data_IF_031921747495
#
_entry.id   IF_031921747495
#
_cell.length_a   1.000
_cell.length_b   1.000
_cell.length_c   1.000
_cell.angle_alpha   90.00
_cell.angle_beta   90.00
_cell.angle_gamma   90.00
#
_symmetry.space_group_name_H-M   'P 1'
#
loop_
_entity.id
_entity.type
_entity.pdbx_description
1 polymer ?
#
# COMPACT_ATOMS: atom_id res chain seq x y z
N UNK A 1 81.30 11.04 -37.10
CA UNK A 1 79.69 10.23 -37.49
C UNK A 1 79.43 9.79 -36.04
N UNK A 2 79.47 10.55 -34.64
CA UNK A 2 79.32 9.92 -33.22
C UNK A 2 78.53 10.22 -32.79
N UNK A 3 78.10 11.96 -33.22
CA UNK A 3 77.40 12.82 -32.27
C UNK A 3 75.94 12.68 -32.44
N UNK A 4 75.41 12.50 -33.40
CA UNK A 4 73.98 12.82 -33.87
C UNK A 4 73.03 11.56 -33.36
N UNK A 5 73.18 10.73 -32.55
CA UNK A 5 72.67 9.44 -32.35
C UNK A 5 71.98 9.45 -30.69
N UNK A 6 72.67 10.06 -30.28
CA UNK A 6 72.49 10.43 -28.70
C UNK A 6 71.69 11.81 -28.16
N UNK A 7 71.05 12.81 -28.90
CA UNK A 7 70.51 13.57 -28.54
C UNK A 7 68.76 12.73 -28.89
N UNK A 8 68.30 12.27 -29.69
CA UNK A 8 67.00 11.74 -30.28
C UNK A 8 66.59 11.06 -28.75
N UNK A 9 67.82 9.97 -27.99
CA UNK A 9 67.23 9.01 -27.66
C UNK A 9 66.37 9.96 -25.91
N UNK A 10 67.33 11.07 -25.59
CA UNK A 10 67.30 11.93 -24.40
C UNK A 10 65.48 12.80 -24.23
N UNK A 11 65.22 12.93 -25.83
CA UNK A 11 64.12 14.14 -25.53
C UNK A 11 62.91 12.70 -25.74
N UNK A 12 62.69 11.75 -26.09
CA UNK A 12 62.18 10.43 -26.08
C UNK A 12 61.64 10.37 -24.52
N UNK A 13 62.84 9.96 -23.89
CA UNK A 13 62.58 9.49 -22.02
C UNK A 13 61.50 10.78 -21.32
N UNK A 14 61.79 11.84 -21.86
CA UNK A 14 61.18 13.23 -21.12
C UNK A 14 59.86 13.63 -21.27
N UNK A 15 59.59 13.06 -22.72
CA UNK A 15 57.85 13.18 -22.93
C UNK A 15 57.22 11.87 -22.73
N UNK A 16 57.87 10.56 -22.08
CA UNK A 16 57.07 9.42 -21.63
C UNK A 16 56.60 9.41 -20.46
N UNK A 17 57.52 10.44 -19.90
CA UNK A 17 57.53 10.46 -18.40
C UNK A 17 56.25 11.20 -17.61
N UNK A 18 55.96 12.32 -18.32
CA UNK A 18 54.47 12.74 -17.94
C UNK A 18 53.29 12.30 -18.19
N UNK A 19 53.30 11.54 -18.43
CA UNK A 19 51.93 10.09 -18.49
C UNK A 19 52.03 9.22 -17.44
N UNK A 20 52.56 9.62 -16.39
CA UNK A 20 52.74 8.44 -15.43
C UNK A 20 51.87 9.24 -14.03
N UNK A 21 51.43 10.34 -13.88
CA UNK A 21 50.72 11.25 -13.03
C UNK A 21 49.16 10.74 -13.23
N UNK A 22 48.48 10.91 -14.21
CA UNK A 22 47.34 10.96 -14.09
C UNK A 22 46.82 9.24 -13.74
N UNK A 23 46.68 8.73 -12.52
CA UNK A 23 46.00 7.53 -12.42
C UNK A 23 44.17 8.39 -12.10
N UNK A 24 43.54 7.25 -12.75
CA UNK A 24 42.41 7.79 -12.58
C UNK A 24 42.05 8.54 -11.31
N UNK A 25 41.20 9.69 -11.43
CA UNK A 25 40.17 9.92 -10.10
C UNK A 25 39.49 8.34 -9.15
N UNK A 26 40.47 8.07 -8.24
CA UNK A 26 39.80 7.37 -7.35
C UNK A 26 38.68 7.86 -7.10
N UNK A 27 37.37 7.05 -7.46
CA UNK A 27 36.14 7.45 -7.31
C UNK A 27 35.54 7.10 -5.86
N UNK A 28 35.51 8.20 -5.42
CA UNK A 28 35.09 8.53 -4.08
C UNK A 28 33.47 7.64 -3.90
N UNK A 29 33.81 6.69 -3.33
CA UNK A 29 32.48 5.81 -3.32
C UNK A 29 31.52 6.81 -2.46
N UNK A 30 30.46 7.32 -3.60
CA UNK A 30 29.21 7.89 -2.71
C UNK A 30 28.68 7.15 -1.69
N UNK A 31 29.22 7.98 -0.18
CA UNK A 31 29.03 7.00 1.14
C UNK A 31 27.72 7.10 1.17
N UNK A 32 26.28 6.30 0.89
CA UNK A 32 25.22 6.18 0.84
C UNK A 32 24.43 5.79 2.17
N UNK A 33 23.72 6.05 2.80
CA UNK A 33 23.14 5.54 3.79
C UNK A 33 22.56 4.06 3.35
N UNK A 34 23.28 3.04 4.22
CA UNK A 34 22.85 1.85 4.32
C UNK A 34 21.30 1.78 5.40
N UNK A 35 20.48 1.66 4.31
CA UNK A 35 19.61 1.28 5.17
C UNK A 35 18.48 0.24 5.16
N UNK A 36 17.73 -0.49 6.62
CA UNK A 36 17.59 -1.57 6.65
C UNK A 36 15.87 -1.89 6.87
N UNK A 37 14.91 -2.09 6.18
CA UNK A 37 13.71 -1.86 6.54
C UNK A 37 12.88 -3.14 6.87
N UNK A 38 11.87 -3.30 7.74
CA UNK A 38 11.15 -4.65 8.20
C UNK A 38 10.01 -3.91 8.68
N UNK A 39 8.76 -5.14 8.42
CA UNK A 39 7.72 -5.01 8.41
C UNK A 39 7.19 -6.09 10.02
N UNK A 40 6.33 -6.04 10.83
CA UNK A 40 5.40 -7.26 11.72
C UNK A 40 4.82 -6.70 11.50
N UNK A 41 3.99 -8.03 11.24
CA UNK A 41 2.34 -8.65 11.29
C UNK A 41 1.52 -8.43 12.91
N UNK A 42 0.72 -8.04 12.93
CA UNK A 42 -0.06 -7.46 14.41
C UNK A 42 0.12 -9.10 14.81
N UNK A 43 0.51 -9.67 16.18
CA UNK A 43 -0.55 -11.21 16.78
C UNK A 43 -1.88 -11.38 16.89
N UNK A 44 -2.47 -12.83 16.34
CA UNK A 44 -3.62 -13.13 16.38
C UNK A 44 -4.56 -13.12 15.38
N UNK A 45 -5.93 -13.09 15.08
CA UNK A 45 -6.63 -14.07 14.06
C UNK A 45 -7.06 -12.43 13.60
N UNK A 46 -7.27 -12.13 12.64
CA UNK A 46 -7.67 -10.66 12.01
C UNK A 46 -8.97 -11.04 11.15
N UNK A 47 -10.18 -9.91 11.56
CA UNK A 47 -11.62 -9.76 11.12
C UNK A 47 -11.43 -8.53 10.60
N UNK A 48 -12.44 -8.71 9.35
CA UNK A 48 -13.21 -7.61 9.06
C UNK A 48 -13.65 -6.66 9.84
N UNK A 49 -13.51 -5.55 10.09
CA UNK A 49 -13.57 -4.13 10.61
C UNK A 49 -12.60 -3.86 11.67
N UNK A 50 -11.98 -4.83 12.38
CA UNK A 50 -10.55 -4.42 12.67
C UNK A 50 -9.70 -3.15 12.14
N UNK A 51 -8.88 -2.65 12.79
CA UNK A 51 -7.90 -2.13 12.91
C UNK A 51 -6.51 -2.16 13.33
N UNK A 52 -5.65 -3.09 13.19
CA UNK A 52 -4.78 -3.53 13.70
C UNK A 52 -3.22 -2.64 13.26
N UNK A 53 -2.64 -2.71 13.82
CA UNK A 53 -1.12 -1.81 13.92
C UNK A 53 0.14 -2.71 13.55
N UNK A 54 0.91 -2.57 12.06
CA UNK A 54 1.73 -2.84 11.92
C UNK A 54 2.61 -2.41 12.38
N UNK A 55 4.37 -2.90 12.60
CA UNK A 55 5.13 -2.53 13.12
C UNK A 55 6.43 -2.07 12.22
N UNK A 56 7.05 -1.40 11.67
CA UNK A 56 7.41 -0.64 10.70
C UNK A 56 8.84 -0.30 11.67
N UNK A 57 9.59 -0.97 11.02
CA UNK A 57 11.14 0.11 11.81
C UNK A 57 11.99 -0.05 10.36
N UNK A 58 12.93 1.58 10.58
CA UNK A 58 13.66 1.87 9.53
C UNK A 58 14.81 1.95 10.51
N UNK A 59 15.74 0.93 9.57
CA UNK A 59 17.29 1.44 10.52
C UNK A 59 18.44 2.17 9.73
N UNK A 60 19.43 2.79 10.25
CA UNK A 60 20.17 3.43 9.29
C UNK A 60 21.49 2.68 9.70
N UNK A 61 22.20 1.96 9.22
CA UNK A 61 23.43 1.18 9.08
C UNK A 61 24.44 1.97 8.54
N UNK A 62 24.33 2.62 7.65
CA UNK A 62 25.24 3.48 7.14
C UNK A 62 25.87 4.25 7.87
N UNK A 63 27.58 4.76 7.76
CA UNK A 63 28.28 5.89 8.32
C UNK A 63 27.70 7.33 8.21
N UNK A 64 26.83 7.86 7.31
CA UNK A 64 26.08 8.69 7.19
C UNK A 64 25.12 9.39 7.41
N UNK A 65 24.32 10.40 8.38
CA UNK A 65 22.45 10.62 8.63
C UNK A 65 21.68 10.76 7.39
N UNK A 66 21.05 9.52 7.37
CA UNK A 66 19.85 9.46 6.45
C UNK A 66 18.86 10.95 6.61
N UNK A 67 18.28 11.83 5.30
CA UNK A 67 17.66 12.47 5.37
C UNK A 67 16.35 13.27 4.19
N UNK A 68 15.63 13.49 5.25
CA UNK A 68 14.28 13.67 4.51
C UNK A 68 13.66 12.13 3.38
N UNK A 69 13.76 11.13 4.68
CA UNK A 69 13.24 10.31 3.61
C UNK A 69 11.52 10.06 3.68
N UNK A 70 10.84 9.36 3.08
CA UNK A 70 9.56 9.23 2.68
C UNK A 70 9.29 7.68 3.19
N UNK A 71 8.29 7.78 4.06
CA UNK A 71 8.15 5.76 4.26
C UNK A 71 6.69 5.75 4.70
N UNK A 72 6.02 5.13 3.59
CA UNK A 72 4.90 4.65 3.22
C UNK A 72 4.42 2.71 3.39
N UNK A 73 2.94 2.57 3.35
CA UNK A 73 2.95 1.31 3.32
C UNK A 73 2.34 0.93 1.65
N UNK A 74 2.72 -0.16 1.24
CA UNK A 74 2.19 -0.49 0.04
C UNK A 74 1.19 -2.26 0.49
N UNK A 75 0.51 -2.24 -0.33
CA UNK A 75 -0.77 -3.13 -0.06
C UNK A 75 -1.52 -4.18 -1.35
N UNK A 76 -1.36 -5.58 -1.10
CA UNK A 76 -1.64 -6.11 -2.09
C UNK A 76 -2.83 -7.18 -1.74
N UNK A 77 -3.84 -7.62 -2.81
CA UNK A 77 -4.55 -8.73 -2.89
C UNK A 77 -3.67 -10.11 -3.54
N UNK A 78 -3.44 -10.62 -2.59
CA UNK A 78 -2.77 -11.89 -2.74
C UNK A 78 -4.04 -13.37 -3.27
N UNK A 79 -5.50 -13.12 -2.81
CA UNK A 79 -6.53 -13.87 -3.23
C UNK A 79 -6.20 -14.00 -4.57
N UNK A 80 -6.20 -15.60 -5.29
CA UNK A 80 -5.90 -16.15 -6.26
C UNK A 80 -7.18 -15.93 -7.18
N UNK A 81 -6.71 -15.59 -8.74
CA UNK A 81 -7.67 -14.57 -9.65
C UNK A 81 -7.83 -13.22 -9.38
N UNK A 82 -7.67 -12.94 -8.17
CA UNK A 82 -7.91 -11.30 -7.83
C UNK A 82 -6.69 -10.95 -7.42
N UNK A 83 -5.47 -10.77 -7.71
CA UNK A 83 -4.46 -10.56 -7.48
C UNK A 83 -3.75 -9.00 -7.90
N UNK A 84 -4.05 -8.02 -6.98
CA UNK A 84 -4.05 -6.36 -7.28
C UNK A 84 -3.57 -6.07 -6.34
N UNK A 85 -2.89 -4.36 -6.71
CA UNK A 85 -2.44 -3.45 -5.15
C UNK A 85 -4.00 -3.09 -4.84
N UNK A 86 -3.75 -3.04 -3.61
CA UNK A 86 -5.19 -2.40 -2.72
C UNK A 86 -4.64 -0.88 -2.41
N UNK A 87 -5.93 -0.14 -2.86
CA UNK A 87 -5.54 1.35 -2.45
C UNK A 87 -5.34 1.63 -0.94
N UNK A 88 -4.85 2.24 -0.18
CA UNK A 88 -4.67 2.54 1.27
C UNK A 88 -5.69 3.67 0.98
N UNK A 89 -6.65 4.35 0.92
CA UNK A 89 -7.33 5.55 1.29
C UNK A 89 -8.83 5.25 2.15
N UNK A 90 -8.70 4.04 1.93
CA UNK A 90 -10.20 3.66 3.12
C UNK A 90 -9.08 2.48 4.12
N UNK A 91 -8.23 2.11 3.74
CA UNK A 91 -7.62 1.18 4.73
C UNK A 91 -6.87 1.91 5.63
N UNK A 92 -6.68 3.00 5.47
CA UNK A 92 -5.39 3.56 6.65
C UNK A 92 -5.41 5.04 6.46
N UNK A 93 -5.54 5.57 7.94
CA UNK A 93 -5.36 6.40 8.22
C UNK A 93 -4.43 7.53 7.81
N UNK A 94 -2.75 6.75 7.66
CA UNK A 94 -1.47 7.20 7.45
C UNK A 94 -1.05 6.49 6.57
N UNK A 95 -1.25 6.68 5.71
CA UNK A 95 -0.34 6.56 4.14
C UNK A 95 0.96 6.51 4.15
N UNK A 96 1.69 7.70 4.22
CA UNK A 96 3.03 7.67 4.30
C UNK A 96 3.25 8.91 5.55
N UNK A 97 4.92 8.59 5.76
CA UNK A 97 4.93 9.78 6.76
C UNK A 97 6.87 10.21 6.29
N UNK A 98 6.86 11.13 6.58
CA UNK A 98 8.46 12.01 6.29
C UNK A 98 9.12 11.78 7.54
N UNK A 99 10.57 11.38 7.07
CA UNK A 99 11.28 11.36 8.61
C UNK A 99 12.46 12.46 7.91
N UNK A 100 12.57 13.43 8.57
CA UNK A 100 13.56 14.53 8.24
C UNK A 100 15.32 14.42 8.74
N UNK A 101 15.55 12.94 9.56
CA UNK A 101 16.31 12.96 10.18
C UNK A 101 16.70 11.31 10.53
N UNK A 102 17.82 10.77 9.99
CA UNK A 102 18.00 9.57 11.05
C UNK A 102 19.45 8.85 10.79
N UNK A 103 19.96 9.43 12.23
CA UNK A 103 21.38 9.70 12.59
C UNK A 103 21.67 8.02 12.15
N UNK A 104 23.31 7.65 12.05
CA UNK A 104 24.13 6.68 12.07
C UNK A 104 23.37 5.60 13.14
N UNK A 105 23.43 4.41 12.69
CA UNK A 105 22.81 3.36 14.11
C UNK A 105 21.62 3.25 14.44
N UNK A 106 20.62 4.71 13.64
CA UNK A 106 19.72 4.75 14.70
C UNK A 106 18.52 4.14 13.73
N UNK A 107 17.02 3.51 14.86
CA UNK A 107 16.00 2.89 14.17
C UNK A 107 14.91 3.89 14.50
N UNK A 108 14.17 4.34 13.69
CA UNK A 108 12.49 4.90 13.51
C UNK A 108 11.66 3.53 13.86
N UNK A 109 10.92 3.38 14.75
CA UNK A 109 9.54 2.66 14.93
C UNK A 109 8.43 3.32 14.72
N UNK A 110 7.37 2.66 13.69
CA UNK A 110 6.33 3.33 13.81
C UNK A 110 5.59 2.37 13.53
N UNK A 111 3.87 2.72 14.07
CA UNK A 111 2.39 2.44 14.37
C UNK A 111 1.79 2.30 12.82
N UNK A 112 1.70 1.35 12.17
CA UNK A 112 0.48 1.32 10.68
C UNK A 112 -0.26 0.84 10.98
N UNK A 113 -1.86 1.76 11.65
CA UNK A 113 -3.12 1.08 11.67
C UNK A 113 -3.61 0.68 10.41
N UNK A 114 -4.48 -0.60 10.42
CA UNK A 114 -4.84 -0.76 8.87
C UNK A 114 -6.16 -1.07 9.74
N UNK A 115 -6.91 -0.08 8.86
CA UNK A 115 -9.00 -0.70 8.84
C UNK A 115 -9.01 -1.71 7.86
N UNK A 116 -9.55 -3.21 8.68
CA UNK A 116 -9.70 -4.35 7.78
C UNK A 116 -10.88 -4.39 7.01
N UNK A 117 -11.27 -3.44 5.54
CA UNK A 117 -12.29 -3.16 5.37
C UNK A 117 -13.01 -4.71 4.56
N UNK A 118 -12.26 -5.58 4.36
CA UNK A 118 -12.62 -6.73 3.18
C UNK A 118 -11.90 -8.38 3.63
N UNK A 119 -12.41 -8.70 3.88
CA UNK A 119 -11.64 -10.22 3.85
C UNK A 119 -10.97 -10.62 2.80
N UNK A 120 -10.04 -11.70 2.78
CA UNK A 120 -9.20 -12.34 1.93
C UNK A 120 -7.67 -12.05 2.33
N UNK A 121 -6.45 -12.85 1.55
CA UNK A 121 -5.37 -12.76 1.80
C UNK A 121 -4.85 -11.86 1.33
N UNK A 122 -3.97 -10.94 2.24
CA UNK A 122 -3.25 -9.77 1.76
C UNK A 122 -1.91 -10.13 2.02
N UNK A 123 -0.62 -9.27 1.29
CA UNK A 123 0.38 -9.10 1.73
C UNK A 123 0.47 -7.04 2.17
N UNK A 124 1.25 -7.04 2.94
CA UNK A 124 1.61 -5.53 3.21
C UNK A 124 3.28 -5.29 3.21
N UNK A 125 3.67 -4.20 2.77
CA UNK A 125 5.38 -3.77 2.56
C UNK A 125 5.54 -2.82 2.84
N UNK A 126 6.42 -2.13 4.00
CA UNK A 126 6.96 -1.20 3.86
C UNK A 126 7.73 -0.48 3.15
N UNK A 127 7.78 -0.02 2.10
CA UNK A 127 8.46 1.55 1.55
C UNK A 127 9.33 2.64 1.79
N UNK A 128 10.82 2.61 2.15
CA UNK A 128 11.18 3.69 2.28
C UNK A 128 12.14 4.39 0.46
N UNK A 129 12.03 5.67 0.31
CA UNK A 129 12.56 6.61 -0.54
C UNK A 129 13.10 7.39 0.06
N UNK A 130 14.63 7.31 -0.47
CA UNK A 130 15.24 8.21 -0.16
C UNK A 130 15.41 9.13 -1.42
N UNK A 131 15.46 10.69 -1.58
CA UNK A 131 15.65 11.40 -2.51
C UNK A 131 16.63 11.30 -3.29
N UNK A 132 17.71 11.14 -2.42
CA UNK A 132 19.33 11.07 -2.84
C UNK A 132 19.50 9.23 -3.80
N UNK A 133 18.55 8.54 -3.44
CA UNK A 133 18.77 7.47 -4.34
C UNK A 133 17.89 7.19 -5.09
N UNK A 134 18.54 6.54 -6.41
CA UNK A 134 17.43 6.32 -7.68
C UNK A 134 16.96 5.09 -7.33
N UNK A 135 16.89 4.31 -6.05
CA UNK A 135 15.90 3.17 -6.10
C UNK A 135 15.26 3.17 -4.66
N UNK A 136 14.34 3.00 -4.57
CA UNK A 136 13.79 2.93 -2.59
C UNK A 136 14.20 1.22 -2.36
N UNK A 137 13.93 1.02 -1.09
CA UNK A 137 14.28 0.10 -0.24
C UNK A 137 12.89 -0.61 0.29
N UNK A 138 12.20 -1.68 0.03
CA UNK A 138 11.28 -2.16 0.48
C UNK A 138 11.57 -3.17 1.55
N UNK A 139 10.69 -3.35 2.47
CA UNK A 139 10.46 -4.57 3.27
C UNK A 139 10.31 -5.72 2.85
N UNK A 140 10.51 -6.90 3.17
CA UNK A 140 9.56 -8.50 2.81
C UNK A 140 8.19 -8.12 2.60
N UNK A 141 7.93 -8.57 1.78
CA UNK A 141 6.11 -8.86 2.00
C UNK A 141 5.96 -9.86 2.88
N UNK A 142 4.62 -9.16 3.95
CA UNK A 142 4.25 -9.42 5.20
C UNK A 142 2.82 -10.39 4.80
N UNK A 143 2.50 -11.47 4.66
CA UNK A 143 1.26 -11.90 4.40
C UNK A 143 0.00 -11.86 5.68
N UNK A 144 -0.94 -11.71 5.66
CA UNK A 144 -1.98 -11.69 6.51
C UNK A 144 -3.57 -12.08 5.96
N UNK A 145 -4.35 -12.79 6.96
CA UNK A 145 -5.75 -13.54 6.19
C UNK A 145 -6.46 -12.65 6.73
N UNK A 146 -7.31 -11.92 6.32
CA UNK A 146 -8.25 -11.10 6.83
C UNK A 146 -9.81 -12.26 7.41
N UNK A 147 -10.45 -12.15 8.31
CA UNK A 147 -11.44 -13.67 8.21
C UNK A 147 -12.55 -12.95 8.13
N UNK A 148 -14.24 -13.14 7.44
CA UNK A 148 -15.27 -12.67 7.21
C UNK A 148 -15.97 -11.92 8.28
N UNK A 149 -16.27 -11.18 8.64
CA UNK A 149 -17.61 -11.07 9.31
C UNK A 149 -18.89 -11.31 8.98
N UNK A 150 -19.56 -11.77 9.94
CA UNK A 150 -20.95 -11.87 9.50
C UNK A 150 -21.96 -10.81 10.01
N UNK A 151 -22.04 -9.64 8.94
CA UNK A 151 -22.90 -8.27 8.59
C UNK A 151 -24.74 -8.44 8.73
N UNK A 152 -25.10 -9.21 7.90
CA UNK A 152 -26.37 -9.69 8.71
C UNK A 152 -26.89 -10.87 8.85
N UNK A 153 -27.42 -11.09 9.65
CA UNK A 153 -28.45 -12.53 10.44
C UNK A 153 -29.57 -12.44 9.79
N UNK A 154 -29.64 -13.60 8.62
CA UNK A 154 -30.91 -13.71 8.20
C UNK A 154 -32.05 -13.69 8.56
N UNK A 155 -31.57 -14.71 9.90
CA UNK A 155 -33.34 -14.37 10.94
C UNK A 155 -33.54 -13.72 11.36
N UNK A 156 -33.01 -12.10 11.18
CA UNK A 156 -32.96 -10.62 11.43
C UNK A 156 -33.40 -9.76 10.33
N UNK A 157 -33.33 -10.47 9.24
CA UNK A 157 -33.06 -9.52 7.52
C UNK A 157 -34.66 -9.91 7.26
N UNK A 158 -34.96 -11.05 7.08
CA UNK A 158 -36.02 -11.83 6.41
C UNK A 158 -37.04 -11.36 6.56
N UNK A 159 -37.71 -11.67 7.96
CA UNK A 159 -39.03 -10.78 8.35
C UNK A 159 -39.11 -9.67 7.89
N UNK A 160 -38.32 -8.77 8.70
CA UNK A 160 -38.74 -7.37 7.32
C UNK A 160 -38.82 -7.23 5.62
N UNK A 161 -37.88 -7.90 5.25
CA UNK A 161 -37.34 -8.27 3.97
C UNK A 161 -38.74 -8.67 3.28
N UNK A 162 -39.17 -9.33 3.79
CA UNK A 162 -40.65 -10.15 3.53
C UNK A 162 -41.70 -9.28 3.73
N UNK A 163 -42.01 -9.32 5.19
CA UNK A 163 -43.11 -8.83 6.22
C UNK A 163 -43.41 -7.65 5.48
N UNK A 164 -42.83 -6.60 4.98
CA UNK A 164 -42.94 -5.03 5.15
C UNK A 164 -43.71 -5.18 3.62
N UNK A 165 -42.90 -5.85 1.99
CA UNK A 165 -43.84 -6.02 1.15
C UNK A 165 -45.02 -6.39 0.93
N UNK A 166 -45.03 -7.56 1.91
CA UNK A 166 -46.59 -8.48 1.81
C UNK A 166 -47.68 -7.80 2.81
N UNK A 167 -46.83 -6.82 3.55
CA UNK A 167 -48.37 -6.06 4.47
C UNK A 167 -48.52 -4.96 4.06
N UNK A 168 -47.97 -4.42 2.61
CA UNK A 168 -48.24 -3.56 1.97
C UNK A 168 -48.85 -4.39 1.11
N UNK A 169 -49.13 -4.83 0.45
CA UNK A 169 -49.65 -5.82 -0.59
C UNK A 169 -50.86 -6.27 -0.14
N UNK A 170 -51.01 -6.85 0.98
CA UNK A 170 -52.60 -7.37 1.61
C UNK A 170 -53.28 -6.29 1.99
N UNK A 171 -52.69 -4.95 2.92
CA UNK A 171 -53.34 -3.39 3.05
C UNK A 171 -54.02 -3.16 1.87
N UNK A 172 -53.24 -3.12 1.10
CA UNK A 172 -53.58 -2.13 -0.54
C UNK A 172 -54.93 -3.56 -1.09
N UNK A 173 -54.47 -4.22 -1.38
CA UNK A 173 -55.22 -5.70 -2.00
C UNK A 173 -56.72 -5.55 -1.09
N UNK A 174 -56.71 -5.43 0.22
CA UNK A 174 -57.59 -5.36 1.24
C UNK A 174 -58.90 -3.83 0.89
N UNK A 175 -57.68 -3.36 0.73
CA UNK A 175 -58.71 -1.48 0.26
C UNK A 175 -59.43 -1.63 -0.75
N UNK A 176 -58.34 -2.35 -2.24
CA UNK A 176 -59.09 -2.44 -3.40
C UNK A 176 -60.28 -3.20 -3.26
N UNK A 177 -60.05 -4.40 -2.56
CA UNK A 177 -61.21 -5.43 -2.37
C UNK A 177 -62.38 -4.85 -1.93
N UNK A 178 -62.43 -4.64 -0.67
CA UNK A 178 -63.10 -3.51 -0.29
C UNK A 178 -63.94 -2.27 -0.73
N UNK A 179 -63.33 -1.66 -1.56
CA UNK A 179 -63.84 -0.38 -2.26
C UNK A 179 -65.08 -1.45 -3.29
N UNK A 180 -64.16 -2.39 -3.85
CA UNK A 180 -65.11 -2.77 -5.10
C UNK A 180 -66.27 -3.47 -4.47
N UNK A 181 -66.39 -3.69 -3.53
CA UNK A 181 -67.59 -4.85 -2.96
C UNK A 181 -68.52 -3.49 -2.21
N UNK A 182 -68.28 -2.37 -1.62
CA UNK A 182 -69.06 -1.29 -1.31
C UNK A 182 -69.50 -0.39 -2.30
N UNK A 183 -69.13 -0.56 -3.62
CA UNK A 183 -69.56 0.64 -4.80
C UNK A 183 -69.86 -0.64 -6.07
N UNK A 184 -70.21 -1.33 -5.85
CA UNK A 184 -71.18 -2.38 -7.18
C UNK A 184 -71.59 -1.46 -8.34
N UNK A 185 -70.61 -1.33 -9.11
CA UNK A 185 -70.61 -0.76 -10.50
C UNK A 185 -72.42 -0.79 -10.62
N UNK A 186 -73.15 0.30 -10.70
CA UNK A 186 -74.68 0.58 -10.81
C UNK A 186 -74.01 0.14 -12.43
N UNK A 187 -75.71 -1.01 -12.61
CA UNK A 187 -75.91 -1.42 -14.22
C UNK A 187 -76.14 -0.01 -14.82
N UNK A 188 -75.90 0.12 -15.48
CA UNK A 188 -76.12 1.64 -16.95
C UNK A 188 -77.45 1.02 -16.94
N UNK A 189 -78.58 1.89 -16.53
CA UNK A 189 -79.54 2.14 -16.75
C UNK A 189 -80.29 2.74 -18.21
N UNK A 190 -80.27 1.83 -19.08
CA UNK A 190 -81.71 2.21 -20.46
C UNK A 190 -80.71 2.85 -21.27
N UNK A 191 -80.49 2.40 -22.62
CA UNK A 191 -80.95 3.04 -24.13
C UNK A 191 -81.61 1.51 -24.85
N UNK A 192 -82.72 1.23 -25.09
CA UNK A 192 -83.38 2.38 -25.41
C UNK A 192 -83.39 2.42 -26.64
#
# INVERSE_FOLDING_TARGET
MKVLRLKGLILIIVLAGAWLISGPPAALAEDHPVLRVSLQAPAGGLKMGDTPNFLGAVTNLGPQPAQGLVVYLSLVSLAPGHERPVDLEDWSAQKAVRLDRLNPGATDFRHWGLRLIAAGKYGVALTVVDPREPRPIVSDLVPFEVQPKATLVARRVLPVALGEPLLIMLLWGGMVFYHFRCHPKQKPEGLG
#
